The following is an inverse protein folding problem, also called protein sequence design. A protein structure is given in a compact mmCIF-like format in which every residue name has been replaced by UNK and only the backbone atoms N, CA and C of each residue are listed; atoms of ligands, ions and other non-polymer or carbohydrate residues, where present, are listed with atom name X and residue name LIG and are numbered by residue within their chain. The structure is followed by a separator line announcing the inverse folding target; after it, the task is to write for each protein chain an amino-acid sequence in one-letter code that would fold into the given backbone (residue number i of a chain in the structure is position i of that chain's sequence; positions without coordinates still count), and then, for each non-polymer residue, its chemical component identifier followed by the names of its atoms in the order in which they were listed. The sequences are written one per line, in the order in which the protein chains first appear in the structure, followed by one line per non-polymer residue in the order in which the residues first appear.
data_IF_896965205413
#
_entry.id   IF_896965205413
#
_cell.length_a   1.000
_cell.length_b   1.000
_cell.length_c   1.000
_cell.angle_alpha   90.00
_cell.angle_beta   90.00
_cell.angle_gamma   90.00
#
_symmetry.space_group_name_H-M   'P 1'
#
loop_
_entity.id
_entity.type
_entity.pdbx_description
1 polymer ?
#
# COMPACT_ATOMS: atom_id res chain seq x y z
N UNK A 1 -12.61 -6.41 1.51
CA UNK A 1 -11.35 -6.74 2.34
C UNK A 1 -10.96 -5.62 2.06
N UNK A 2 -9.69 -5.04 3.34
CA UNK A 2 -9.86 -3.81 3.11
C UNK A 2 -8.27 -3.75 2.05
N UNK A 3 -7.91 -4.57 1.12
CA UNK A 3 -6.46 -4.89 0.22
C UNK A 3 -7.26 -3.96 -1.03
N UNK A 4 -8.16 -3.75 -1.31
CA UNK A 4 -8.37 -3.54 -2.60
C UNK A 4 -8.46 -4.12 -3.61
N UNK A 5 -8.45 -5.77 -3.54
CA UNK A 5 -8.69 -6.66 -3.92
C UNK A 5 -9.87 -6.79 -5.17
N UNK A 6 -10.63 -6.82 -5.09
CA UNK A 6 -11.99 -7.12 -5.28
C UNK A 6 -12.45 -5.53 -5.94
N UNK A 7 -11.92 -4.32 -5.76
CA UNK A 7 -12.38 -3.04 -6.38
C UNK A 7 -11.14 -2.12 -6.28
N UNK A 8 -11.42 -1.03 -7.10
CA UNK A 8 -10.57 0.06 -7.77
C UNK A 8 -10.17 0.81 -6.46
N UNK A 9 -9.50 1.86 -6.16
CA UNK A 9 -9.69 3.22 -4.97
C UNK A 9 -10.38 3.88 -5.77
N UNK A 10 -10.43 4.46 -6.92
CA UNK A 10 -11.83 5.45 -7.65
C UNK A 10 -13.09 4.82 -7.28
N UNK A 11 -13.38 3.41 -7.49
CA UNK A 11 -14.61 2.91 -6.97
C UNK A 11 -15.25 3.44 -6.01
N UNK A 12 -14.11 3.11 -5.16
CA UNK A 12 -14.16 3.15 -3.47
C UNK A 12 -14.42 4.86 -3.19
N UNK A 13 -13.54 5.63 -3.81
CA UNK A 13 -13.50 6.79 -3.72
C UNK A 13 -15.19 7.87 -4.16
N UNK A 14 -15.53 7.06 -5.41
CA UNK A 14 -16.93 7.56 -5.63
C UNK A 14 -18.00 7.02 -4.78
N UNK A 15 -17.80 5.67 -3.88
CA UNK A 15 -19.00 5.65 -3.02
C UNK A 15 -18.92 6.09 -1.68
N UNK A 16 -17.49 6.55 -1.14
CA UNK A 16 -17.06 7.17 0.34
C UNK A 16 -15.82 7.44 0.18
N UNK A 17 -15.63 8.78 0.09
CA UNK A 17 -14.46 9.76 0.13
C UNK A 17 -13.56 9.00 1.74
N UNK A 18 -14.28 9.11 2.78
CA UNK A 18 -13.33 8.91 3.87
C UNK A 18 -13.02 7.36 4.31
N UNK A 19 -13.49 6.51 3.12
CA UNK A 19 -13.39 5.23 3.68
C UNK A 19 -12.18 5.40 2.62
N UNK A 20 -12.38 5.61 1.66
CA UNK A 20 -10.90 5.56 0.37
C UNK A 20 -10.04 6.29 0.97
N UNK A 21 -9.85 7.17 1.48
CA UNK A 21 -8.66 7.70 2.47
C UNK A 21 -8.20 6.60 3.48
N UNK A 22 -9.02 5.92 4.13
CA UNK A 22 -8.61 5.40 5.40
C UNK A 22 -7.90 4.07 4.56
N UNK A 23 -8.54 3.76 3.50
CA UNK A 23 -8.10 2.43 3.14
C UNK A 23 -6.15 2.70 2.68
N UNK A 24 -5.82 3.65 2.35
CA UNK A 24 -4.70 4.25 1.66
C UNK A 24 -3.48 3.77 2.76
N UNK A 25 -3.56 3.52 4.23
CA UNK A 25 -2.80 3.06 4.60
C UNK A 25 -2.38 1.64 4.54
N UNK A 26 -3.19 0.84 4.43
CA UNK A 26 -2.86 -0.34 3.76
C UNK A 26 -2.09 -0.82 2.45
N UNK A 27 -0.38 -0.78 2.69
CA UNK A 27 0.00 -1.40 1.69
C UNK A 27 -0.16 -1.91 0.16
N UNK A 28 -1.25 -2.92 0.86
CA UNK A 28 -1.78 -3.95 -0.21
C UNK A 28 -2.44 -3.46 -1.37
N UNK A 29 -3.16 -2.40 -0.62
CA UNK A 29 -4.11 -1.11 -1.82
C UNK A 29 -3.32 -0.51 -2.97
N UNK A 30 -1.75 -0.21 -2.22
CA UNK A 30 -0.77 -0.06 -4.06
C UNK A 30 -0.28 -0.87 -4.56
N UNK A 31 0.04 -2.12 -4.18
CA UNK A 31 0.51 -3.51 -4.69
C UNK A 31 -0.51 -3.90 -5.66
N UNK A 32 -2.05 -3.72 -5.31
CA UNK A 32 -2.96 -4.30 -6.11
C UNK A 32 -3.04 -3.23 -7.07
N UNK A 33 -3.48 -1.49 -7.03
CA UNK A 33 -3.60 -0.71 -7.68
C UNK A 33 -2.30 -0.64 -9.11
N UNK A 34 -0.91 -0.61 -8.34
CA UNK A 34 0.02 -1.27 -8.91
C UNK A 34 0.43 -2.18 -10.18
N UNK A 35 -0.58 -3.38 -9.85
CA UNK A 35 -0.61 -4.58 -10.58
C UNK A 35 -1.84 -3.97 -11.73
N UNK A 36 -3.26 -3.68 -11.05
CA UNK A 36 -4.13 -2.81 -12.22
C UNK A 36 -3.36 -2.06 -13.56
N UNK A 37 -2.87 -0.96 -13.17
CA UNK A 37 -2.07 -0.28 -14.03
C UNK A 37 -1.07 -1.15 -14.46
N UNK A 38 -0.45 -1.43 -14.65
CA UNK A 38 0.66 -2.59 -15.64
C UNK A 38 -0.21 -3.23 -16.04
N UNK A 39 -1.04 -3.68 -15.62
CA UNK A 39 -2.18 -4.73 -16.40
C UNK A 39 -3.27 -4.39 -17.58
N UNK A 40 -3.59 -3.27 -16.65
CA UNK A 40 -4.82 -2.49 -17.91
C UNK A 40 -4.33 -1.17 -18.29
N UNK A 41 -3.31 -0.67 -17.81
CA UNK A 41 -3.23 0.55 -18.07
C UNK A 41 -3.82 2.06 -16.84
N UNK A 42 -3.51 3.14 -16.79
CA UNK A 42 -3.90 4.14 -15.96
C UNK A 42 -4.81 4.82 -15.72
N UNK A 43 -5.79 4.78 -17.26
CA UNK A 43 -7.40 5.29 -16.17
C UNK A 43 -8.22 4.60 -15.50
N UNK A 44 -8.30 5.63 -14.40
CA UNK A 44 -9.09 4.79 -13.23
C UNK A 44 -9.06 3.99 -12.20
N UNK A 45 -7.53 4.21 -12.10
CA UNK A 45 -6.30 4.00 -11.37
C UNK A 45 -5.35 4.81 -10.65
N UNK A 46 -4.77 4.38 -9.30
CA UNK A 46 -3.94 5.36 -8.94
C UNK A 46 -3.16 5.12 -9.90
N UNK A 47 -1.61 6.25 -9.38
CA UNK A 47 -0.63 6.58 -10.67
C UNK A 47 0.29 5.57 -10.08
N UNK A 48 1.07 4.78 -11.52
CA UNK A 48 1.90 3.79 -11.01
C UNK A 48 3.13 4.04 -10.17
N UNK A 49 3.72 5.61 -10.54
CA UNK A 49 4.52 5.59 -9.73
C UNK A 49 4.54 6.25 -8.17
N UNK A 50 3.22 6.82 -8.10
CA UNK A 50 2.44 7.08 -6.53
C UNK A 50 2.95 5.43 -5.86
N UNK A 51 1.97 4.36 -6.68
CA UNK A 51 2.34 2.91 -5.93
C UNK A 51 3.21 2.43 -5.71
N UNK A 52 4.43 2.57 -6.25
CA UNK A 52 5.94 2.45 -6.54
C UNK A 52 6.35 2.77 -5.10
N UNK A 53 6.56 4.15 -4.97
CA UNK A 53 6.90 5.03 -3.98
C UNK A 53 6.60 4.73 -2.41
N UNK A 54 5.02 4.72 -2.49
CA UNK A 54 4.20 4.06 -1.27
C UNK A 54 4.68 2.81 -0.72
N UNK A 55 4.80 1.73 -1.92
CA UNK A 55 5.57 0.35 -1.14
C UNK A 55 6.98 0.62 -0.83
N UNK A 56 7.96 1.50 -1.27
CA UNK A 56 9.23 1.49 -1.06
C UNK A 56 8.86 2.43 0.31
N UNK A 57 8.29 2.97 0.91
CA UNK A 57 8.31 3.79 2.24
C UNK A 57 7.64 2.48 2.77
N UNK A 58 6.78 1.70 2.39
CA UNK A 58 6.12 0.92 3.86
C UNK A 58 6.98 -0.09 4.11
N UNK A 59 8.13 -0.77 2.90
CA UNK A 59 9.20 -1.39 3.50
C UNK A 59 10.58 -0.85 3.87
N UNK A 60 10.75 0.63 3.43
CA UNK A 60 11.46 1.31 4.66
C UNK A 60 10.95 1.60 6.34
N UNK A 61 9.87 1.81 6.32
CA UNK A 61 9.06 2.04 7.66
C UNK A 61 9.09 0.34 8.39
N UNK A 62 9.06 -0.27 7.63
CA UNK A 62 8.76 -1.81 8.05
C UNK A 62 10.19 -1.92 8.94
N UNK A 63 11.26 -1.67 7.80
CA UNK A 63 12.56 -2.41 7.99
C UNK A 63 13.42 -1.38 9.12
N UNK A 64 13.16 0.03 9.69
CA UNK A 64 13.49 0.77 10.31
C UNK A 64 12.98 0.19 11.55
N UNK A 65 11.97 0.14 11.77
CA UNK A 65 11.08 -0.55 13.14
C UNK A 65 11.52 -2.12 13.23
N UNK A 66 11.55 -2.68 12.23
CA UNK A 66 11.81 -4.08 12.45
C UNK A 66 13.02 -4.66 13.04
N UNK A 67 14.08 -3.90 12.58
CA UNK A 67 16.47 -4.21 12.68
C UNK A 67 16.22 -4.20 13.77
N UNK A 68 15.66 -2.72 14.43
CA UNK A 68 16.10 -2.63 16.05
C UNK A 68 15.82 -3.80 16.72
N UNK A 69 14.10 -4.08 16.44
CA UNK A 69 13.46 -4.80 17.71
C UNK A 69 14.33 -6.14 17.33
N UNK A 70 14.47 -6.84 16.07
CA UNK A 70 15.09 -8.16 15.88
C UNK A 70 16.50 -8.04 16.40
N UNK A 71 17.38 -7.14 16.34
CA UNK A 71 18.76 -6.90 17.31
C UNK A 71 18.77 -7.05 18.26
N UNK A 72 17.80 -6.66 19.08
CA UNK A 72 17.19 -6.35 20.61
C UNK A 72 17.05 -7.31 21.23
N UNK A 73 16.15 -8.64 20.55
CA UNK A 73 16.00 -9.58 21.10
C UNK A 73 16.80 -10.98 19.95
N UNK A 74 18.32 -10.53 19.80
CA UNK A 74 19.10 -11.08 19.06
C UNK A 74 20.14 -11.15 20.10
N UNK A 75 20.27 -9.73 20.69
CA UNK A 75 21.63 -9.79 21.96
C UNK A 75 20.96 -10.44 23.25
N UNK A 76 20.75 -11.48 23.66
CA UNK A 76 20.92 -12.30 24.49
C UNK A 76 22.21 -12.39 25.60
N UNK A 77 22.60 -11.44 25.22
CA UNK A 77 23.95 -11.34 26.32
C UNK A 77 23.56 -10.77 27.51
#
# INVERSE_FOLDING_TARGET
MFGAYFYSWQALYDMNPAISYATLINPMVYAMEGIRVATFGQEGYLPYWVCLVALWGFILLCALLAIPRLKKRLDCV
#
